data_IF_930948679501
#
_entry.id   IF_930948679501
#
_cell.length_a   1.000
_cell.length_b   1.000
_cell.length_c   1.000
_cell.angle_alpha   90.00
_cell.angle_beta   90.00
_cell.angle_gamma   90.00
#
_symmetry.space_group_name_H-M   'P 1'
#
loop_
_entity.id
_entity.type
_entity.pdbx_description
1 polymer ?
#
# COMPACT_ATOMS: atom_id res chain seq x y z
N UNK A 1 18.58 -9.63 13.49
CA UNK A 1 18.33 -9.13 12.38
C UNK A 1 16.97 -9.57 12.76
N UNK A 2 15.96 -8.08 12.95
CA UNK A 2 14.61 -8.11 13.05
C UNK A 2 14.22 -8.78 11.66
N UNK A 3 13.68 -9.42 11.89
CA UNK A 3 12.31 -10.12 10.99
C UNK A 3 11.13 -8.94 10.96
N UNK A 4 11.20 -8.05 10.73
CA UNK A 4 10.29 -7.23 10.34
C UNK A 4 9.17 -8.22 9.06
N UNK A 5 7.93 -8.53 10.20
CA UNK A 5 6.79 -9.21 8.91
C UNK A 5 6.60 -8.27 8.47
N UNK A 6 6.38 -8.73 6.56
CA UNK A 6 5.87 -7.86 5.79
C UNK A 6 4.26 -7.58 6.26
N UNK A 7 3.64 -6.34 5.95
CA UNK A 7 2.81 -6.20 6.51
C UNK A 7 2.12 -5.74 8.16
N UNK A 8 3.82 -5.52 8.97
CA UNK A 8 3.26 -5.21 9.81
C UNK A 8 3.67 -3.89 10.63
N UNK A 9 3.99 -3.09 9.60
CA UNK A 9 3.36 -1.60 9.62
C UNK A 9 2.58 -0.91 9.60
N UNK A 10 1.73 -1.94 8.72
CA UNK A 10 0.26 -1.48 7.80
C UNK A 10 -0.71 -1.13 9.08
N UNK A 11 -1.86 -0.64 8.84
CA UNK A 11 -2.77 -0.20 10.05
C UNK A 11 -3.89 -1.33 9.79
N UNK A 12 -4.65 -1.18 11.08
CA UNK A 12 -4.85 -2.42 11.46
C UNK A 12 -6.97 -2.54 10.27
N UNK A 13 -7.32 -1.30 9.78
CA UNK A 13 -8.21 -1.22 8.83
C UNK A 13 -8.30 -1.75 7.73
N UNK A 14 -7.16 -2.44 7.32
CA UNK A 14 -6.56 -3.23 6.34
C UNK A 14 -6.84 -4.67 6.58
N UNK A 15 -6.80 -5.13 8.15
CA UNK A 15 -7.45 -6.15 8.23
C UNK A 15 -6.29 -6.80 8.70
N UNK A 16 -6.39 -8.13 9.35
CA UNK A 16 -5.25 -9.49 10.46
C UNK A 16 -3.40 -9.11 9.47
N UNK A 17 -2.97 -9.62 10.38
CA UNK A 17 -1.27 -9.65 9.23
C UNK A 17 -1.21 -10.36 8.00
N UNK A 18 -2.62 -11.72 8.01
CA UNK A 18 -2.36 -12.30 6.95
C UNK A 18 -2.59 -11.34 5.40
N UNK A 19 -4.56 -10.30 5.66
CA UNK A 19 -4.33 -9.87 4.52
C UNK A 19 -3.23 -8.48 4.61
N UNK A 20 -2.87 -7.59 5.35
CA UNK A 20 -1.63 -6.88 5.88
C UNK A 20 -0.49 -7.19 4.45
N UNK A 21 -0.15 -8.60 4.91
CA UNK A 21 1.11 -9.36 4.42
C UNK A 21 0.77 -9.52 2.51
N UNK A 22 -1.13 -9.83 2.27
CA UNK A 22 -1.31 -9.95 0.71
C UNK A 22 -1.64 -8.35 0.24
N UNK A 23 -1.57 -7.51 1.08
CA UNK A 23 -1.70 -6.08 0.56
C UNK A 23 -0.17 -5.71 0.10
N UNK A 24 0.58 -6.09 0.83
CA UNK A 24 2.05 -5.53 0.42
C UNK A 24 2.82 -6.21 -0.77
N UNK A 25 2.02 -7.49 -0.55
CA UNK A 25 2.80 -8.15 -2.22
C UNK A 25 2.40 -7.86 -3.21
N UNK A 26 0.53 -7.76 -3.11
CA UNK A 26 0.34 -6.88 -4.42
C UNK A 26 0.58 -5.60 -4.52
N UNK A 27 1.55 -4.89 -3.60
CA UNK A 27 1.78 -3.28 -4.19
C UNK A 27 2.82 -3.50 -4.45
N UNK A 28 4.57 -4.86 -3.99
CA UNK A 28 5.37 -5.38 -4.38
C UNK A 28 5.33 -5.82 -5.91
N UNK A 29 4.30 -6.48 -6.18
CA UNK A 29 3.98 -7.20 -7.88
C UNK A 29 3.67 -6.00 -8.84
N UNK A 30 3.06 -4.97 -8.10
CA UNK A 30 2.39 -3.61 -8.90
C UNK A 30 3.68 -3.07 -9.32
N UNK A 31 5.00 -3.16 -8.25
CA UNK A 31 5.97 -1.97 -8.39
C UNK A 31 6.75 -2.45 -9.80
N UNK A 32 7.18 -3.75 -9.79
CA UNK A 32 7.34 -4.90 -11.22
C UNK A 32 7.37 -5.78 -10.97
N UNK A 33 7.30 -6.37 -12.19
CA UNK A 33 7.56 -8.09 -12.54
C UNK A 33 8.02 -8.32 -11.94
N UNK A 34 9.74 -8.30 -11.72
CA UNK A 34 10.99 -8.69 -11.08
C UNK A 34 10.88 -8.19 -9.37
N UNK A 35 10.32 -9.26 -8.71
CA UNK A 35 10.03 -9.15 -7.14
C UNK A 35 11.56 -8.71 -6.47
N UNK A 36 12.33 -9.24 -7.28
CA UNK A 36 14.09 -9.04 -6.99
C UNK A 36 14.58 -7.74 -7.03
N UNK A 37 13.88 -6.80 -8.30
CA UNK A 37 14.43 -5.11 -8.45
C UNK A 37 14.16 -4.39 -7.65
N UNK A 38 12.79 -4.61 -7.17
CA UNK A 38 11.75 -3.21 -6.80
C UNK A 38 11.05 -4.08 -5.13
N UNK A 39 11.59 -2.21 -3.79
CA UNK A 39 10.65 -3.30 -3.02
C UNK A 39 9.92 -1.71 -2.33
N UNK A 40 9.13 -2.38 -1.58
CA UNK A 40 8.07 -0.73 -1.31
C UNK A 40 8.83 -0.70 0.02
N UNK A 41 8.54 0.90 0.45
CA UNK A 41 8.69 1.66 1.67
C UNK A 41 7.41 0.96 2.69
N UNK A 42 6.98 -0.02 3.11
CA UNK A 42 5.96 0.53 3.96
C UNK A 42 5.54 1.44 4.69
N UNK A 43 6.70 2.24 5.14
CA UNK A 43 6.50 3.24 6.58
C UNK A 43 5.95 4.67 5.72
N UNK A 44 6.03 4.55 4.35
CA UNK A 44 5.20 5.41 3.34
C UNK A 44 4.49 5.54 2.17
N UNK A 45 3.49 4.56 3.13
CA UNK A 45 2.23 4.74 2.25
C UNK A 45 1.43 5.84 2.99
N UNK A 46 0.90 6.35 1.51
CA UNK A 46 -0.06 7.72 1.73
C UNK A 46 -1.66 7.08 1.51
N UNK A 47 -1.96 6.43 2.53
CA UNK A 47 -3.51 6.03 2.30
C UNK A 47 -4.32 7.09 2.15
N UNK A 48 -4.37 8.01 2.15
CA UNK A 48 -5.82 9.51 2.30
C UNK A 48 -5.31 9.60 0.63
N UNK A 49 -4.09 9.44 0.08
CA UNK A 49 -3.97 9.88 -1.50
C UNK A 49 -4.39 8.71 -2.73
N UNK A 50 -4.80 7.09 -1.48
CA UNK A 50 -4.11 6.12 -2.46
C UNK A 50 -2.52 5.78 -3.22
N UNK A 51 -1.66 6.29 -2.52
CA UNK A 51 -0.59 6.47 -2.85
C UNK A 51 0.82 5.82 -1.93
N UNK A 52 1.86 5.00 -2.80
CA UNK A 52 3.23 4.50 -1.88
C UNK A 52 3.99 4.60 -3.03
N UNK A 53 5.25 4.62 -2.18
CA UNK A 53 6.58 4.34 -3.16
C UNK A 53 7.07 3.05 -3.06
N UNK A 54 7.36 2.90 -4.60
CA UNK A 54 8.52 2.03 -5.15
C UNK A 54 9.89 2.07 -5.13
N UNK A 55 10.98 1.45 -4.43
CA UNK A 55 12.37 1.39 -4.65
C UNK A 55 12.79 0.50 -5.56
N UNK A 56 13.40 1.37 -6.16
CA UNK A 56 14.20 -0.02 -7.51
C UNK A 56 15.46 0.42 -7.24
N UNK A 57 15.45 -0.87 -6.56
CA UNK A 57 17.00 -1.79 -6.49
C UNK A 57 18.13 -1.58 -7.64
N UNK A 58 18.29 -0.50 -8.14
CA UNK A 58 19.11 -0.20 -9.67
C UNK A 58 20.17 0.59 -8.86
N UNK A 59 21.06 0.95 -9.42
CA UNK A 59 22.41 1.43 -8.94
C UNK A 59 22.35 3.19 -10.48
N UNK A 60 21.99 3.92 -9.96
CA UNK A 60 21.28 5.08 -8.63
C UNK A 60 19.92 4.03 -8.50
N UNK A 61 19.51 4.23 -7.14
CA UNK A 61 18.25 3.76 -7.13
C UNK A 61 17.25 4.27 -6.71
N UNK A 62 16.17 4.12 -7.26
CA UNK A 62 15.06 5.33 -8.09
C UNK A 62 14.01 5.08 -7.11
N UNK A 63 13.49 5.85 -6.58
CA UNK A 63 12.31 5.98 -6.26
C UNK A 63 11.07 6.37 -6.74
N UNK A 64 9.95 5.71 -6.89
CA UNK A 64 8.80 5.66 -7.97
C UNK A 64 7.46 5.74 -6.88
N UNK A 65 7.22 7.07 -7.17
CA UNK A 65 5.97 7.01 -6.15
C UNK A 65 4.29 6.35 -7.47
N UNK A 66 3.91 5.39 -7.16
CA UNK A 66 2.47 4.23 -7.61
C UNK A 66 1.51 4.52 -6.71
N UNK A 67 0.32 4.20 -7.43
CA UNK A 67 -0.90 4.37 -7.44
C UNK A 67 -1.33 3.17 -6.15
N UNK A 68 -1.95 2.85 -5.53
CA UNK A 68 -2.52 1.90 -4.84
C UNK A 68 -3.43 1.36 -5.93
N UNK A 69 -3.63 0.03 -6.58
CA UNK A 69 -4.59 -0.36 -7.14
C UNK A 69 -6.12 -0.26 -6.66
N UNK A 70 -7.04 0.10 -7.98
CA UNK A 70 -8.14 0.44 -7.13
C UNK A 70 -8.75 -1.06 -6.83
N UNK A 71 -9.70 -0.86 -5.41
CA UNK A 71 -10.94 -1.34 -4.71
C UNK A 71 -9.75 -2.46 -3.52
N UNK A 72 -8.43 -1.88 -3.58
CA UNK A 72 -7.15 -2.20 -2.29
C UNK A 72 -8.12 -1.12 -1.52
N UNK A 73 -7.97 -1.45 0.25
CA UNK A 73 -8.49 -0.64 1.25
C UNK A 73 -7.61 0.38 1.52
N UNK A 74 -8.19 1.33 1.51
CA UNK A 74 -7.57 2.60 2.17
C UNK A 74 -8.05 3.44 3.31
N UNK A 75 -8.92 3.02 3.83
CA UNK A 75 -9.06 3.54 5.42
C UNK A 75 -10.07 2.23 6.23
N UNK A 76 -10.88 3.34 7.32
CA UNK A 76 -11.58 2.52 7.82
C UNK A 76 -12.50 2.03 7.67
N UNK A 77 -13.51 0.99 8.05
CA UNK A 77 -14.80 0.86 7.18
C UNK A 77 -14.98 0.51 5.92
N UNK A 78 -14.03 -0.57 5.41
CA UNK A 78 -13.49 -0.99 4.34
C UNK A 78 -13.87 -0.25 3.03
N UNK A 79 -13.19 1.13 3.21
CA UNK A 79 -13.14 2.48 2.32
C UNK A 79 -12.10 1.70 1.56
N UNK A 80 -12.31 1.86 0.04
CA UNK A 80 -11.40 1.58 -1.38
C UNK A 80 -10.74 2.39 -1.66
N UNK A 81 -9.71 2.37 -2.41
CA UNK A 81 -9.34 3.43 -3.31
C UNK A 81 -9.82 2.73 -4.68
N UNK A 82 -10.49 4.44 -5.20
CA UNK A 82 -10.99 4.42 -6.31
C UNK A 82 -10.31 4.33 -7.86
N UNK A 83 -10.45 4.46 -8.66
CA UNK A 83 -9.77 4.31 -10.13
C UNK A 83 -9.33 5.66 -10.24
N UNK A 84 -9.38 6.84 -9.85
CA UNK A 84 -8.59 8.08 -10.24
C UNK A 84 -9.23 9.05 -8.47
N UNK A 85 -8.29 10.00 -8.10
CA UNK A 85 -8.37 10.60 -6.58
C UNK A 85 -8.06 9.81 -5.45
N UNK A 86 -7.92 10.95 -4.57
CA UNK A 86 -7.71 10.38 -3.32
C UNK A 86 -8.71 8.98 -2.48
N UNK A 87 -8.46 8.70 -1.60
CA UNK A 87 -9.25 7.65 -1.06
C UNK A 87 -10.93 8.26 -0.17
N UNK A 88 -11.59 7.76 -0.52
CA UNK A 88 -12.87 8.26 -0.14
C UNK A 88 -13.08 8.23 1.42
N UNK A 89 -13.86 9.27 1.47
CA UNK A 89 -13.82 9.70 3.15
C UNK A 89 -14.90 8.34 3.94
N UNK A 90 -14.96 7.51 4.81
CA UNK A 90 -15.97 6.80 5.51
C UNK A 90 -17.50 7.51 5.31
N UNK A 91 -18.16 7.04 5.00
CA UNK A 91 -19.58 7.95 4.94
C UNK A 91 -20.22 8.60 6.11
N UNK A 92 -19.92 9.72 6.45
CA UNK A 92 -20.69 10.06 7.82
C UNK A 92 -21.89 9.79 8.21
N UNK A 93 -21.88 9.27 9.50
CA UNK A 93 -23.14 8.67 9.96
C UNK A 93 -24.31 9.63 9.85
N UNK A 94 -25.21 9.76 9.03
CA UNK A 94 -26.75 10.83 9.02
C UNK A 94 -27.07 10.89 10.09
N UNK A 95 -26.62 12.32 10.72
CA UNK A 95 -27.05 13.18 11.78
C UNK A 95 -28.20 13.14 11.76
#
# INVERSE_FOLDING_TARGET
KENRTLGYTLPSFIGDLNKRKEYVTKLQSNCGEQHQTHKINEENINFANCTYTCIRLSNPQVNEEKRIPHGMTCGVGDTKCPETGPCPAAPLPSC
#
